data_IF_050714697622
#
_entry.id   IF_050714697622
#
_cell.length_a   1.000
_cell.length_b   1.000
_cell.length_c   1.000
_cell.angle_alpha   90.00
_cell.angle_beta   90.00
_cell.angle_gamma   90.00
#
_symmetry.space_group_name_H-M   'P 1'
#
loop_
_entity.id
_entity.type
_entity.pdbx_description
1 polymer ?
#
# COMPACT_ATOMS: atom_id res chain seq x y z
N UNK A 1 14.80 8.09 -9.29
CA UNK A 1 16.07 7.87 -8.28
C UNK A 1 16.85 6.80 -8.82
N UNK A 2 17.93 7.28 -8.85
CA UNK A 2 18.62 6.29 -9.29
C UNK A 2 20.30 6.22 -8.07
N UNK A 3 20.31 4.63 -7.64
CA UNK A 3 21.51 4.60 -7.12
C UNK A 3 22.10 3.04 -7.23
N UNK A 4 23.44 3.56 -8.13
CA UNK A 4 24.07 2.68 -8.77
C UNK A 4 24.81 1.86 -7.82
N UNK A 5 25.19 0.07 -8.13
CA UNK A 5 26.31 -0.49 -7.22
C UNK A 5 27.66 -0.13 -7.79
N UNK A 6 28.53 -0.18 -6.19
CA UNK A 6 29.84 0.16 -7.04
C UNK A 6 30.61 -0.77 -7.85
N UNK A 7 30.05 -1.94 -7.94
CA UNK A 7 30.99 -2.95 -8.78
C UNK A 7 30.37 -3.08 -10.04
N UNK A 8 31.63 -3.64 -11.16
CA UNK A 8 31.09 -4.09 -12.67
C UNK A 8 30.40 -5.24 -12.90
N UNK A 9 29.18 -5.06 -13.49
CA UNK A 9 28.42 -4.11 -14.03
C UNK A 9 27.55 -3.84 -13.19
N UNK A 10 27.71 -2.45 -13.30
CA UNK A 10 26.98 -1.13 -12.48
C UNK A 10 24.96 -1.90 -12.54
N UNK A 11 24.13 -1.21 -11.38
CA UNK A 11 22.89 -1.67 -12.05
C UNK A 11 22.84 -0.73 -10.83
N UNK A 12 21.36 -0.38 -11.43
CA UNK A 12 20.33 0.39 -10.64
C UNK A 12 19.97 -0.04 -9.34
N UNK A 13 20.46 0.10 -8.27
CA UNK A 13 19.49 -0.82 -6.85
C UNK A 13 17.83 -0.34 -6.65
N UNK A 14 17.82 1.07 -6.76
CA UNK A 14 16.53 1.72 -6.95
C UNK A 14 15.63 1.53 -8.09
N UNK A 15 15.34 0.64 -9.10
CA UNK A 15 14.91 0.62 -10.25
C UNK A 15 13.32 0.83 -9.62
N UNK A 16 13.04 -0.22 -8.86
CA UNK A 16 11.47 0.07 -8.21
C UNK A 16 10.95 1.06 -7.64
N UNK A 17 11.58 2.30 -7.59
CA UNK A 17 11.53 3.58 -6.90
C UNK A 17 10.25 4.19 -8.00
N UNK A 18 8.99 4.32 -7.91
CA UNK A 18 8.23 4.75 -8.57
C UNK A 18 8.30 6.41 -8.20
N UNK A 19 7.32 7.28 -8.66
CA UNK A 19 6.78 8.64 -8.55
C UNK A 19 6.16 8.55 -6.65
N UNK A 20 5.10 8.07 -6.70
CA UNK A 20 4.67 8.01 -5.43
C UNK A 20 5.54 7.48 -4.23
N UNK A 21 6.60 6.52 -4.54
CA UNK A 21 8.04 6.38 -3.67
C UNK A 21 9.14 7.32 -2.90
N UNK A 22 9.11 7.86 -4.50
CA UNK A 22 10.13 8.84 -4.91
C UNK A 22 9.52 9.95 -3.77
N UNK A 23 8.14 10.82 -3.93
CA UNK A 23 7.84 11.72 -3.05
C UNK A 23 7.78 11.26 -1.68
N UNK A 24 7.43 9.77 -0.90
CA UNK A 24 7.34 9.63 0.40
C UNK A 24 8.77 10.01 0.59
N UNK A 25 9.70 9.42 0.15
CA UNK A 25 11.50 9.25 0.59
C UNK A 25 11.68 10.67 0.41
N UNK A 26 11.36 11.45 -0.23
CA UNK A 26 12.26 12.91 -0.37
C UNK A 26 11.24 13.38 1.21
N UNK A 27 9.94 13.64 1.52
CA UNK A 27 9.88 13.87 2.58
C UNK A 27 9.68 13.16 3.49
N UNK A 28 10.32 12.21 3.91
CA UNK A 28 10.50 11.84 5.03
C UNK A 28 12.11 11.99 5.50
N UNK A 29 12.69 12.03 4.08
CA UNK A 29 14.48 12.62 4.48
C UNK A 29 14.36 14.41 4.75
N UNK A 30 13.46 15.16 4.25
CA UNK A 30 13.38 16.21 4.79
C UNK A 30 12.72 16.42 6.44
N UNK A 31 11.92 15.77 6.54
CA UNK A 31 11.15 15.42 7.86
C UNK A 31 12.12 15.08 8.88
N UNK A 32 12.97 13.77 8.48
CA UNK A 32 14.16 13.19 9.06
C UNK A 32 15.26 14.84 9.46
N UNK A 33 15.66 15.18 8.23
CA UNK A 33 16.47 16.50 8.44
C UNK A 33 16.20 17.24 9.22
N UNK A 34 15.04 18.07 9.55
CA UNK A 34 14.40 18.99 10.41
C UNK A 34 14.16 18.42 11.81
N UNK A 35 13.80 16.92 12.13
CA UNK A 35 13.90 16.36 13.81
C UNK A 35 15.31 16.48 13.86
N UNK A 36 16.63 16.12 13.18
CA UNK A 36 17.77 15.82 13.38
C UNK A 36 18.66 17.42 13.86
N UNK A 37 17.90 18.72 13.01
CA UNK A 37 18.81 20.22 13.54
C UNK A 37 18.07 20.27 15.00
N UNK A 38 16.83 19.57 14.72
CA UNK A 38 15.63 20.28 16.35
C UNK A 38 16.61 19.28 17.35
N UNK A 39 16.48 18.19 17.01
CA UNK A 39 17.68 17.79 18.47
C UNK A 39 18.89 17.85 18.81
N UNK A 40 19.46 18.76 17.41
CA UNK A 40 20.81 19.05 18.13
C UNK A 40 20.67 20.49 18.80
N UNK A 41 19.54 20.74 18.73
CA UNK A 41 19.36 22.33 20.15
C UNK A 41 18.47 21.57 21.44
N UNK A 42 17.95 20.49 20.99
CA UNK A 42 17.21 20.14 22.10
C UNK A 42 17.92 18.52 23.14
N UNK A 43 18.41 18.80 23.97
CA UNK A 43 19.35 17.58 24.89
C UNK A 43 18.06 16.40 25.10
N UNK A 44 17.84 15.05 24.03
CA UNK A 44 17.13 14.66 24.11
C UNK A 44 17.21 13.25 22.70
N UNK A 45 17.96 12.84 22.74
CA UNK A 45 18.04 12.07 21.17
C UNK A 45 17.23 10.78 21.08
N UNK A 46 15.69 10.64 22.45
CA UNK A 46 14.74 9.86 22.63
C UNK A 46 13.88 9.92 21.25
N UNK A 47 13.46 10.78 21.23
CA UNK A 47 12.27 11.78 20.63
C UNK A 47 12.12 11.58 19.08
N UNK A 48 13.40 11.25 18.35
CA UNK A 48 13.62 10.73 17.30
C UNK A 48 13.28 9.47 16.75
N UNK A 49 13.47 8.48 17.53
CA UNK A 49 12.79 7.18 17.38
C UNK A 49 11.34 6.82 17.85
N UNK A 50 10.28 7.29 18.41
CA UNK A 50 8.99 7.81 19.02
C UNK A 50 8.02 8.47 17.76
N UNK A 51 8.95 9.24 16.92
CA UNK A 51 8.19 9.86 16.38
C UNK A 51 7.91 9.35 15.32
N UNK A 52 8.55 8.04 14.60
CA UNK A 52 8.38 7.30 13.31
C UNK A 52 7.41 6.85 13.81
N UNK A 53 6.30 6.88 14.33
CA UNK A 53 5.05 5.95 14.95
C UNK A 53 3.54 6.87 13.85
N UNK A 54 3.26 6.72 13.29
CA UNK A 54 1.87 5.95 12.54
C UNK A 54 1.57 6.10 10.60
N UNK A 55 2.27 5.50 10.09
CA UNK A 55 1.86 5.58 8.51
C UNK A 55 0.14 5.73 8.54
N UNK A 56 -0.60 5.13 9.07
CA UNK A 56 -1.93 5.12 9.41
C UNK A 56 -2.59 6.05 9.52
N UNK A 57 -2.10 7.27 10.03
CA UNK A 57 -2.47 8.92 10.58
C UNK A 57 -2.25 9.27 9.60
N UNK A 58 -1.56 9.40 8.42
CA UNK A 58 -0.74 10.53 7.53
C UNK A 58 -1.61 11.00 6.12
N UNK A 59 -3.10 9.80 5.83
CA UNK A 59 -3.77 10.21 4.96
C UNK A 59 -4.76 10.37 5.00
N UNK A 60 -5.58 11.06 3.85
CA UNK A 60 -6.78 11.48 3.74
C UNK A 60 -7.80 9.82 3.24
N UNK A 61 -7.33 9.48 2.63
CA UNK A 61 -8.10 8.60 1.61
C UNK A 61 -7.21 6.68 2.03
N UNK A 62 -7.72 5.95 2.45
CA UNK A 62 -7.28 4.53 2.35
C UNK A 62 -7.45 3.41 1.49
N UNK A 63 -7.01 2.26 1.16
CA UNK A 63 -7.22 1.20 0.62
C UNK A 63 -6.58 0.05 0.96
N UNK A 64 -7.95 -0.91 2.06
CA UNK A 64 -7.80 -2.51 2.11
C UNK A 64 -7.60 -3.07 1.01
N UNK A 65 -6.85 -4.07 1.13
CA UNK A 65 -6.59 -5.12 -0.03
C UNK A 65 -6.89 -6.40 1.22
N UNK A 66 -7.76 -7.39 0.28
CA UNK A 66 -7.64 -8.35 2.01
C UNK A 66 -7.21 -9.80 0.56
N UNK A 67 -6.36 -10.61 1.12
CA UNK A 67 -5.68 -12.00 0.59
C UNK A 67 -6.80 -12.90 1.22
N UNK A 68 -7.80 -13.15 0.94
CA UNK A 68 -8.32 -14.56 1.08
C UNK A 68 -8.25 -16.33 0.48
N UNK A 69 -8.50 -16.97 1.37
CA UNK A 69 -7.70 -17.80 1.13
C UNK A 69 -8.89 -19.40 1.42
N UNK A 70 -8.51 -20.17 0.39
CA UNK A 70 -9.50 -21.49 0.46
C UNK A 70 -8.62 -22.18 1.04
N UNK A 71 -9.17 -23.00 2.13
CA UNK A 71 -8.98 -24.41 2.77
C UNK A 71 -7.72 -25.18 2.70
N UNK A 72 -7.74 -25.38 1.79
CA UNK A 72 -7.28 -26.68 0.99
C UNK A 72 -6.32 -26.71 1.42
N UNK A 73 -4.70 -25.44 1.10
CA UNK A 73 -3.52 -26.23 0.91
C UNK A 73 -2.64 -24.70 1.59
N UNK A 74 -2.24 -24.10 2.88
CA UNK A 74 -1.30 -23.32 3.10
C UNK A 74 -0.03 -22.51 2.37
N UNK A 75 0.39 -23.67 1.55
CA UNK A 75 1.56 -23.27 1.12
C UNK A 75 1.53 -22.04 0.29
N UNK A 76 0.30 -23.09 -0.85
CA UNK A 76 0.20 -22.51 -2.26
C UNK A 76 -0.43 -21.11 -1.77
N UNK A 77 -1.46 -20.74 -1.19
CA UNK A 77 -2.19 -20.11 -0.76
C UNK A 77 -1.29 -18.65 -0.06
N UNK A 78 -0.26 -18.82 0.59
CA UNK A 78 0.66 -17.93 0.55
C UNK A 78 1.78 -17.24 -0.39
N UNK A 79 2.27 -18.22 -1.49
CA UNK A 79 2.89 -17.96 -2.58
C UNK A 79 1.96 -16.97 -3.19
N UNK A 80 0.44 -17.58 -3.20
CA UNK A 80 -0.30 -16.30 -4.28
C UNK A 80 -0.38 -15.13 -3.71
N UNK A 81 -0.45 -14.89 -2.32
CA UNK A 81 -0.56 -13.71 -1.46
C UNK A 81 0.55 -12.87 -1.71
N UNK A 82 1.79 -13.96 -1.98
CA UNK A 82 2.69 -12.98 -2.24
C UNK A 82 3.43 -12.69 -3.45
N UNK A 83 2.25 -12.97 -4.68
CA UNK A 83 2.21 -12.57 -5.45
C UNK A 83 1.47 -11.11 -6.11
N UNK A 84 0.37 -11.86 -5.22
CA UNK A 84 -0.37 -9.97 -5.15
C UNK A 84 0.46 -9.27 -4.47
N UNK A 85 0.91 -9.21 -3.29
CA UNK A 85 1.94 -8.11 -2.70
C UNK A 85 3.04 -7.72 -3.74
N UNK A 86 3.21 -8.27 -4.76
CA UNK A 86 4.49 -8.22 -5.72
C UNK A 86 3.60 -7.16 -7.32
N UNK A 87 2.56 -7.28 -7.25
CA UNK A 87 1.48 -6.51 -8.07
C UNK A 87 0.90 -5.26 -7.38
N UNK A 88 0.66 -5.46 -5.99
CA UNK A 88 0.21 -4.32 -5.65
C UNK A 88 0.92 -3.40 -5.93
N UNK A 89 2.44 -2.65 -5.95
CA UNK A 89 3.45 -1.52 -6.12
C UNK A 89 3.01 -1.24 -7.60
N UNK A 90 3.23 -2.41 -8.61
CA UNK A 90 3.33 -2.38 -10.41
C UNK A 90 2.50 -1.68 -10.73
N UNK A 91 0.94 -2.55 -10.41
CA UNK A 91 -0.70 -2.65 -11.20
C UNK A 91 -0.94 -1.39 -10.38
N UNK A 92 -1.58 -1.39 -9.09
CA UNK A 92 -1.99 -0.63 -8.70
C UNK A 92 -1.74 0.12 -8.42
N UNK A 93 -0.43 0.91 -7.21
CA UNK A 93 0.01 1.90 -7.17
C UNK A 93 0.44 2.76 -8.51
N UNK A 94 0.78 2.07 -9.73
CA UNK A 94 1.19 3.03 -10.75
C UNK A 94 -0.01 3.20 -11.30
N UNK A 95 -1.02 2.27 -11.10
CA UNK A 95 -2.42 3.28 -11.84
C UNK A 95 -3.00 4.14 -11.42
N UNK A 96 -3.08 4.58 -9.93
CA UNK A 96 -3.49 4.73 -9.25
C UNK A 96 -2.83 6.85 -9.68
N UNK A 97 -1.24 6.11 -9.41
CA UNK A 97 -0.22 7.59 -9.23
C UNK A 97 -0.43 8.28 -11.04
N UNK A 98 -0.91 7.58 -12.29
CA UNK A 98 -1.64 8.05 -13.25
C UNK A 98 -2.86 9.20 -13.07
N UNK A 99 -3.52 8.95 -12.28
CA UNK A 99 -4.72 9.62 -12.06
C UNK A 99 -4.39 11.42 -11.59
N UNK A 100 -4.27 12.40 -12.30
CA UNK A 100 -4.24 13.85 -12.12
C UNK A 100 -4.86 14.20 -10.58
N UNK A 101 -5.47 13.72 -9.95
CA UNK A 101 -6.54 13.60 -8.95
C UNK A 101 -5.61 13.64 -7.27
N UNK A 102 -4.61 12.12 -7.83
CA UNK A 102 -3.60 11.40 -6.45
C UNK A 102 -2.47 12.34 -6.98
N UNK A 103 -1.82 12.96 -5.83
CA UNK A 103 -0.75 13.38 -5.01
C UNK A 103 0.56 12.82 -4.95
N UNK A 104 0.32 11.34 -4.39
CA UNK A 104 1.20 10.12 -4.45
C UNK A 104 0.11 9.19 -3.70
N UNK A 105 0.75 8.22 -3.84
CA UNK A 105 0.26 6.79 -3.40
C UNK A 105 1.00 5.99 -2.37
N UNK A 106 0.94 5.47 -1.05
CA UNK A 106 1.56 4.99 -0.23
C UNK A 106 1.41 3.66 -0.05
N UNK A 107 2.07 2.45 -0.68
CA UNK A 107 1.41 1.23 -0.30
C UNK A 107 2.41 0.35 0.98
N UNK A 108 1.99 0.23 1.98
CA UNK A 108 2.51 -0.24 3.35
C UNK A 108 2.68 -2.22 2.92
N UNK A 109 3.70 -2.48 3.51
CA UNK A 109 3.99 -3.86 3.63
C UNK A 109 2.87 -4.73 4.76
N UNK A 110 3.09 -5.73 5.42
CA UNK A 110 3.00 -6.15 6.61
C UNK A 110 2.19 -5.52 7.39
N UNK A 111 0.88 -4.65 7.06
CA UNK A 111 0.52 -4.22 8.78
C UNK A 111 -0.43 -4.79 9.46
N UNK A 112 -0.23 -4.79 11.01
CA UNK A 112 -1.23 -5.82 12.04
C UNK A 112 -2.45 -5.28 11.99
N UNK A 113 -2.64 -3.96 11.57
CA UNK A 113 -4.37 -3.31 11.78
C UNK A 113 -4.95 -3.96 10.90
N UNK A 114 -6.11 -4.63 11.38
CA UNK A 114 -7.33 -4.46 10.87
C UNK A 114 -7.83 -4.56 11.62
N UNK A 115 -9.39 -3.40 10.54
CA UNK A 115 -10.33 -3.21 11.77
C UNK A 115 -11.58 -4.08 12.17
N UNK A 116 -12.18 -4.02 13.17
CA UNK A 116 -13.26 -5.04 14.17
C UNK A 116 -13.94 -5.22 12.65
N UNK A 117 -14.61 -4.55 11.96
CA UNK A 117 -15.42 -4.90 11.06
C UNK A 117 -15.24 -5.92 10.16
N UNK A 118 -14.44 -5.88 9.88
CA UNK A 118 -13.68 -7.13 8.79
C UNK A 118 -13.49 -8.17 9.60
N UNK A 119 -12.73 -8.42 11.30
CA UNK A 119 -12.33 -9.09 11.72
C UNK A 119 -13.43 -9.93 12.13
N UNK A 120 -14.75 -9.37 12.17
CA UNK A 120 -16.29 -10.20 12.55
C UNK A 120 -17.03 -10.71 11.08
N UNK A 121 -16.30 -10.04 10.01
CA UNK A 121 -17.20 -10.12 8.63
C UNK A 121 -16.57 -11.94 8.13
N UNK A 122 -15.28 -11.87 8.47
CA UNK A 122 -14.36 -12.84 8.14
C UNK A 122 -13.60 -13.68 8.92
N UNK A 123 -14.79 -13.70 10.41
CA UNK A 123 -14.51 -14.66 11.47
C UNK A 123 -14.14 -16.21 11.51
N UNK A 124 -15.43 -16.74 10.28
CA UNK A 124 -15.08 -17.79 9.59
C UNK A 124 -13.91 -18.22 8.34
N UNK A 125 -13.75 -17.00 7.67
CA UNK A 125 -12.74 -17.16 6.57
C UNK A 125 -11.32 -16.92 7.00
N UNK A 126 -10.07 -17.67 6.49
CA UNK A 126 -8.88 -17.77 6.58
C UNK A 126 -8.23 -16.19 6.25
N UNK A 127 -8.33 -15.11 6.36
CA UNK A 127 -7.75 -13.76 5.77
C UNK A 127 -6.08 -14.49 6.03
N UNK A 128 -5.62 -14.64 5.05
CA UNK A 128 -3.91 -14.91 5.38
C UNK A 128 -2.95 -13.55 5.03
N UNK A 129 -3.21 -12.70 4.57
CA UNK A 129 -2.39 -11.04 4.45
C UNK A 129 -3.33 -10.58 3.91
N UNK A 130 -3.20 -9.14 4.54
CA UNK A 130 -3.69 -7.92 4.10
C UNK A 130 -2.72 -6.76 3.90
N UNK A 131 -2.99 -5.85 3.18
CA UNK A 131 -2.39 -4.61 2.91
C UNK A 131 -2.93 -3.19 2.93
N UNK A 132 -2.14 -2.44 3.20
CA UNK A 132 -2.71 -0.74 3.07
C UNK A 132 -2.28 0.18 2.22
N UNK A 133 -2.90 0.39 1.11
CA UNK A 133 -2.54 1.59 0.62
C UNK A 133 -2.96 3.24 1.32
N UNK A 134 -2.42 3.98 1.27
CA UNK A 134 -3.12 5.49 1.97
C UNK A 134 -2.44 6.53 0.53
N UNK A 135 -3.74 7.40 0.26
CA UNK A 135 -3.70 8.18 -0.50
C UNK A 135 -3.53 9.44 -0.44
N UNK A 136 -2.69 10.22 -0.99
CA UNK A 136 -3.12 11.85 -0.51
C UNK A 136 -3.17 12.15 -2.29
N UNK A 137 -4.20 13.09 -1.86
CA UNK A 137 -4.89 14.20 -2.99
C UNK A 137 -4.38 15.71 -2.83
N UNK A 138 -4.67 15.85 -4.43
CA UNK A 138 -4.04 17.17 -3.95
C UNK A 138 -5.25 18.43 -3.48
N UNK A 139 -6.95 17.89 -4.01
CA UNK A 139 -7.85 18.69 -3.18
C UNK A 139 -8.98 17.57 -2.35
N UNK A 140 -9.40 18.26 -1.70
CA UNK A 140 -11.07 17.40 -0.94
C UNK A 140 -11.62 16.68 -2.11
N UNK A 141 -11.32 15.84 -2.50
CA UNK A 141 -11.97 14.58 -3.69
C UNK A 141 -13.06 13.45 -2.77
N UNK A 142 -14.15 13.50 -3.00
CA UNK A 142 -15.08 12.46 -2.84
C UNK A 142 -14.94 11.08 -3.14
N UNK A 143 -14.77 10.31 -2.24
CA UNK A 143 -14.45 8.68 -2.99
C UNK A 143 -14.76 8.54 -4.16
N UNK A 144 -15.55 8.83 -4.41
CA UNK A 144 -16.58 8.84 -6.45
C UNK A 144 -15.43 9.07 -7.20
N UNK A 145 -14.52 9.92 -6.88
CA UNK A 145 -14.67 10.13 -7.76
C UNK A 145 -12.45 10.12 -8.19
N UNK A 146 -12.04 9.42 -7.03
CA UNK A 146 -10.51 9.16 -7.30
C UNK A 146 -10.95 7.27 -7.95
N UNK A 147 -11.92 6.78 -7.72
CA UNK A 147 -12.28 5.46 -8.37
C UNK A 147 -13.06 5.54 -9.66
N UNK A 148 -13.37 6.66 -10.20
CA UNK A 148 -14.33 7.44 -11.52
C UNK A 148 -12.51 7.37 -12.22
N UNK A 149 -12.42 7.30 -13.55
CA UNK A 149 -11.48 7.50 -14.60
C UNK A 149 -12.79 7.86 -15.23
N UNK A 150 -12.29 8.86 -16.53
CA UNK A 150 -12.95 9.37 -17.28
C UNK A 150 -13.93 9.20 -17.80
N UNK A 151 -13.93 7.59 -17.78
CA UNK A 151 -15.11 6.18 -18.68
C UNK A 151 -15.81 5.95 -18.12
N UNK A 152 -15.69 5.85 -16.48
CA UNK A 152 -16.51 5.13 -15.17
C UNK A 152 -16.31 3.66 -15.28
N UNK A 153 -14.82 3.16 -15.27
CA UNK A 153 -14.45 2.18 -15.08
C UNK A 153 -13.80 2.38 -13.68
N UNK A 154 -14.07 1.08 -13.21
CA UNK A 154 -13.31 1.47 -11.76
C UNK A 154 -12.07 0.93 -11.20
N UNK A 155 -11.35 1.85 -11.17
CA UNK A 155 -9.52 1.35 -10.89
C UNK A 155 -9.36 -0.03 -9.94
N UNK A 156 -10.27 -0.41 -9.31
CA UNK A 156 -10.26 -1.46 -8.56
C UNK A 156 -10.79 -2.85 -8.79
N UNK A 157 -11.67 -3.19 -9.85
CA UNK A 157 -12.39 -4.14 -10.84
C UNK A 157 -11.20 -4.23 -11.98
N UNK A 158 -10.43 -3.30 -12.41
CA UNK A 158 -9.40 -3.51 -13.50
C UNK A 158 -8.07 -4.01 -12.79
N UNK A 159 -7.85 -3.92 -11.79
CA UNK A 159 -6.83 -4.63 -11.30
C UNK A 159 -7.30 -5.78 -10.47
N UNK A 160 -8.39 -6.08 -10.02
CA UNK A 160 -8.62 -7.32 -9.60
C UNK A 160 -8.44 -8.54 -11.01
N UNK A 161 -8.69 -7.68 -12.49
CA UNK A 161 -9.25 -8.33 -13.57
C UNK A 161 -7.74 -8.66 -13.95
N UNK A 162 -6.54 -7.63 -14.00
CA UNK A 162 -5.30 -7.85 -14.48
C UNK A 162 -4.49 -8.93 -13.09
N UNK A 163 -4.57 -8.41 -12.15
CA UNK A 163 -4.17 -9.94 -11.31
C UNK A 163 -4.86 -11.15 -12.33
N UNK A 164 -6.17 -11.39 -11.97
CA UNK A 164 -6.50 -12.90 -12.38
C UNK A 164 -5.79 -12.83 -13.87
N UNK A 165 -5.68 -12.02 -15.01
CA UNK A 165 -4.97 -12.61 -16.13
C UNK A 165 -3.42 -12.29 -16.50
N UNK A 166 -2.57 -12.22 -14.96
CA UNK A 166 -1.48 -12.19 -14.75
C UNK A 166 -1.24 -13.40 -13.49
N UNK A 167 -2.41 -13.96 -13.06
CA UNK A 167 -2.17 -15.19 -12.13
C UNK A 167 -1.13 -16.31 -12.88
N UNK A 168 -0.28 -16.69 -13.05
CA UNK A 168 0.31 -17.72 -13.15
C UNK A 168 -0.44 -18.79 -12.82
N UNK A 169 -0.42 -20.07 -14.00
CA UNK A 169 -1.37 -21.51 -13.95
C UNK A 169 -1.63 -22.15 -12.56
N UNK A 170 -0.17 -21.89 -12.18
CA UNK A 170 0.06 -23.06 -10.87
C UNK A 170 -0.87 -22.12 -9.53
N UNK A 171 -0.84 -20.90 -9.62
CA UNK A 171 -1.81 -19.92 -8.55
C UNK A 171 -2.90 -20.08 -8.70
N UNK A 172 -3.58 -20.33 -9.80
CA UNK A 172 -5.18 -19.96 -9.72
C UNK A 172 -5.47 -21.32 -9.31
N UNK A 173 -4.61 -22.53 -9.31
CA UNK A 173 -5.85 -23.69 -8.57
C UNK A 173 -6.04 -23.58 -7.05
N UNK A 174 -5.08 -22.69 -6.37
CA UNK A 174 -5.48 -22.27 -5.10
C UNK A 174 -6.50 -21.59 -4.82
N UNK A 175 -7.35 -21.23 -5.38
CA UNK A 175 -8.86 -20.72 -5.41
C UNK A 175 -8.81 -19.28 -4.41
N UNK A 176 -7.39 -18.83 -4.45
CA UNK A 176 -7.41 -17.36 -3.38
C UNK A 176 -8.57 -15.88 -4.42
N UNK A 177 -9.37 -15.59 -3.18
CA UNK A 177 -9.77 -14.22 -3.81
C UNK A 177 -8.69 -13.24 -2.72
N UNK A 178 -9.31 -12.18 -3.78
CA UNK A 178 -9.11 -10.82 -3.53
C UNK A 178 -10.16 -9.74 -2.97
N UNK A 179 -10.51 -9.01 -1.79
CA UNK A 179 -11.61 -8.65 -1.54
C UNK A 179 -10.75 -6.74 -1.59
N UNK A 180 -11.42 -5.59 -1.61
CA UNK A 180 -10.77 -4.52 -1.48
C UNK A 180 -11.63 -3.35 -0.76
N UNK A 181 -11.43 -2.66 0.19
CA UNK A 181 -12.45 -2.43 0.74
C UNK A 181 -11.54 -0.56 1.02
N UNK A 182 -12.09 0.60 0.87
CA UNK A 182 -11.94 1.62 0.73
C UNK A 182 -12.31 2.36 2.17
N UNK A 183 -11.52 3.00 2.77
CA UNK A 183 -11.59 3.76 3.80
C UNK A 183 -11.55 4.98 3.97
N UNK A 184 -12.28 6.22 4.54
CA UNK A 184 -11.36 7.80 4.70
C UNK A 184 -10.70 8.06 6.04
N UNK A 185 -10.25 8.98 6.47
CA UNK A 185 -9.33 9.08 7.43
C UNK A 185 -10.17 9.51 8.71
N UNK A 186 -11.43 9.73 8.53
CA UNK A 186 -12.54 9.60 9.79
C UNK A 186 -13.03 8.47 10.50
N UNK A 187 -13.44 7.60 9.53
CA UNK A 187 -13.92 5.94 9.95
C UNK A 187 -13.11 5.41 10.45
N UNK A 188 -11.42 5.56 10.04
CA UNK A 188 -10.06 4.74 9.72
C UNK A 188 -9.76 3.67 11.39
N UNK A 189 -9.68 5.21 12.20
CA UNK A 189 -8.78 5.02 13.67
C UNK A 189 -9.15 4.43 15.04
N UNK A 190 -11.15 4.36 14.84
CA UNK A 190 -11.44 4.53 16.05
C UNK A 190 -11.08 2.62 16.47
N UNK A 191 -10.38 1.99 15.88
CA UNK A 191 -10.59 0.03 15.85
C UNK A 191 -9.53 0.00 15.55
N UNK A 192 -8.52 0.59 15.74
CA UNK A 192 -6.95 -0.59 15.65
C UNK A 192 -6.27 1.04 16.14
#
# INVERSE_FOLDING_TARGET
MVVLTAGYPEQNCSFNVNYSTRQIIQKELENGYNMIINAKNSFGGQELLDSWKFWLNGYQHYLLILCISSQNNLKENENYCRFVESRIRLELVFSIENNNLVKYAHATGKENCLPMEIKQKYGGHKIQQHWWIGIETNEQINQIEIYKNNEGNNILTKFVEKIKDKTPYILLKTGGRLEMFYYNDRDKLKEC
#
